data_IF_515055738261
#
_entry.id   IF_515055738261
#
_cell.length_a   1.000
_cell.length_b   1.000
_cell.length_c   1.000
_cell.angle_alpha   90.00
_cell.angle_beta   90.00
_cell.angle_gamma   90.00
#
_symmetry.space_group_name_H-M   'P 1'
#
loop_
_entity.id
_entity.type
_entity.pdbx_description
1 polymer ?
#
# COMPACT_ATOMS: atom_id res chain seq x y z
N UNK A 1 51.46 9.89 7.96
CA UNK A 1 50.66 11.65 7.75
C UNK A 1 49.53 11.48 7.98
N UNK A 2 48.73 12.32 8.74
CA UNK A 2 47.39 12.51 9.54
C UNK A 2 46.89 13.16 9.08
N UNK A 3 46.00 12.91 8.04
CA UNK A 3 44.85 14.36 7.93
C UNK A 3 43.07 13.47 8.39
N UNK A 4 42.84 14.27 9.80
CA UNK A 4 41.84 14.54 10.63
C UNK A 4 40.67 15.56 9.20
N UNK A 5 39.83 14.92 9.02
CA UNK A 5 38.98 15.73 8.79
C UNK A 5 37.25 15.93 9.53
N UNK A 6 37.36 17.01 10.31
CA UNK A 6 36.35 16.98 11.64
C UNK A 6 34.91 17.43 10.43
N UNK A 7 33.63 16.75 10.83
CA UNK A 7 32.54 17.35 9.76
C UNK A 7 31.72 17.64 11.34
N UNK A 8 31.53 18.77 11.76
CA UNK A 8 30.29 19.00 12.63
C UNK A 8 28.88 18.69 12.15
N UNK A 9 27.90 18.76 13.47
CA UNK A 9 27.15 18.23 13.05
C UNK A 9 26.03 19.77 13.64
N UNK A 10 25.25 19.67 12.39
CA UNK A 10 24.29 20.62 12.39
C UNK A 10 22.86 20.11 13.04
N UNK A 11 22.95 20.67 14.42
CA UNK A 11 21.52 20.60 14.71
C UNK A 11 20.13 21.56 14.33
N UNK A 12 19.28 21.10 13.71
CA UNK A 12 18.20 21.97 13.38
C UNK A 12 17.09 21.90 14.35
N UNK A 13 16.98 22.45 15.17
CA UNK A 13 15.30 22.61 16.20
C UNK A 13 14.68 23.51 15.14
N UNK A 14 13.61 22.64 14.87
CA UNK A 14 12.21 23.41 13.93
C UNK A 14 10.87 22.99 15.03
N UNK A 15 10.83 24.60 15.54
CA UNK A 15 9.23 23.92 16.74
C UNK A 15 8.06 23.83 15.71
N UNK A 16 7.55 23.66 17.38
CA UNK A 16 5.81 22.88 16.79
C UNK A 16 5.27 24.27 16.58
N UNK A 17 3.99 24.09 15.50
CA UNK A 17 2.93 24.72 15.94
C UNK A 17 1.65 23.76 16.02
N UNK A 18 1.15 23.89 16.87
CA UNK A 18 -0.43 23.66 16.97
C UNK A 18 -0.94 23.87 15.72
N UNK A 19 -2.40 23.33 15.83
CA UNK A 19 -3.55 23.43 15.07
C UNK A 19 -4.58 22.78 15.64
N UNK A 20 -5.54 23.31 16.90
CA UNK A 20 -6.42 23.19 17.71
C UNK A 20 -7.20 22.83 16.74
N UNK A 21 -7.95 22.38 16.18
CA UNK A 21 -9.19 22.12 15.07
C UNK A 21 -10.48 22.11 16.79
N UNK A 22 -10.90 23.02 16.78
CA UNK A 22 -12.61 23.37 17.69
C UNK A 22 -13.55 22.39 16.67
N UNK A 23 -13.86 21.48 17.30
CA UNK A 23 -15.57 20.94 17.30
C UNK A 23 -16.38 22.44 17.17
N UNK A 24 -17.05 21.83 15.98
CA UNK A 24 -18.98 22.70 15.43
C UNK A 24 -19.63 21.14 15.42
N UNK A 25 -20.41 20.51 16.23
CA UNK A 25 -21.58 19.93 16.18
C UNK A 25 -22.69 20.70 15.07
N UNK A 26 -22.95 20.30 13.80
CA UNK A 26 -24.15 20.36 12.95
C UNK A 26 -24.65 19.04 12.75
N UNK A 27 -25.88 18.54 13.24
CA UNK A 27 -26.68 17.55 12.97
C UNK A 27 -27.59 18.38 11.61
N UNK A 28 -27.22 17.29 10.32
CA UNK A 28 -27.73 17.54 9.10
C UNK A 28 -28.78 16.08 8.86
N UNK A 29 -29.76 15.53 9.41
CA UNK A 29 -30.52 14.76 9.05
C UNK A 29 -30.94 15.11 7.27
N UNK A 30 -30.42 14.18 6.70
CA UNK A 30 -31.14 14.37 5.00
C UNK A 30 -30.93 12.92 4.75
N UNK A 31 -32.07 12.33 4.75
CA UNK A 31 -32.28 10.89 4.23
C UNK A 31 -32.42 11.39 2.93
N UNK A 32 -31.42 10.82 1.99
CA UNK A 32 -31.46 10.55 0.46
C UNK A 32 -31.28 9.00 0.47
N UNK A 33 -32.53 8.49 -0.29
CA UNK A 33 -32.75 7.43 -0.82
C UNK A 33 -32.16 7.21 -2.29
N UNK A 34 -31.05 6.82 -2.76
CA UNK A 34 -30.15 6.53 -3.75
C UNK A 34 -29.98 5.34 -4.21
N UNK A 35 -30.24 4.88 -5.31
CA UNK A 35 -30.63 3.27 -5.73
C UNK A 35 -29.02 2.72 -5.94
N UNK A 36 -28.70 1.71 -5.78
CA UNK A 36 -27.76 0.39 -5.44
C UNK A 36 -27.12 0.82 -6.49
N UNK A 37 -26.28 1.45 -6.45
CA UNK A 37 -24.89 1.13 -7.59
C UNK A 37 -23.65 0.27 -7.00
N UNK A 38 -23.77 -1.09 -7.34
CA UNK A 38 -22.67 -2.29 -7.26
C UNK A 38 -21.23 -1.50 -7.23
N UNK A 39 -20.67 -0.07 -6.71
CA UNK A 39 -19.45 -0.21 -7.05
C UNK A 39 -18.71 -0.77 -5.57
N UNK A 40 -17.93 -1.10 -5.46
CA UNK A 40 -17.35 -1.80 -4.59
C UNK A 40 -16.41 -0.68 -4.33
N UNK A 41 -17.43 -0.05 -3.17
CA UNK A 41 -16.49 1.30 -2.52
C UNK A 41 -16.02 0.19 -1.46
N UNK A 42 -14.69 0.37 -1.53
CA UNK A 42 -13.27 0.27 -0.29
C UNK A 42 -13.79 0.80 1.03
N UNK A 43 -14.25 0.29 1.75
CA UNK A 43 -13.91 0.55 2.67
C UNK A 43 -12.50 1.35 3.06
N UNK A 44 -12.46 2.67 4.34
CA UNK A 44 -11.57 3.27 3.86
C UNK A 44 -9.88 2.96 4.65
N UNK A 45 -10.45 1.79 5.44
CA UNK A 45 -9.80 1.01 6.06
C UNK A 45 -8.90 0.23 4.81
N UNK A 46 -9.88 -0.64 4.00
CA UNK A 46 -9.40 -1.25 2.64
C UNK A 46 -8.89 -0.56 1.62
N UNK A 47 -8.63 0.93 1.83
CA UNK A 47 -7.94 1.74 0.67
C UNK A 47 -6.56 1.89 1.73
N UNK A 48 -6.29 2.21 2.60
CA UNK A 48 -5.75 2.18 3.51
C UNK A 48 -4.65 1.15 3.42
N UNK A 49 -4.76 -0.24 3.88
CA UNK A 49 -4.21 -1.33 3.26
C UNK A 49 -3.82 -1.70 2.36
N UNK A 50 -4.42 -1.51 1.51
CA UNK A 50 -3.99 -1.17 -0.11
C UNK A 50 -2.83 -0.13 -0.92
N UNK A 51 -3.25 1.15 0.09
CA UNK A 51 -2.00 2.04 0.06
C UNK A 51 -0.83 1.10 0.71
N UNK A 52 -1.23 0.83 1.97
CA UNK A 52 0.13 0.38 2.35
C UNK A 52 0.97 -1.07 1.37
N UNK A 53 0.43 -1.78 1.14
CA UNK A 53 0.87 -2.85 0.41
C UNK A 53 1.26 -2.53 -0.94
N UNK A 54 0.86 -1.74 -1.44
CA UNK A 54 1.44 -0.83 -2.72
C UNK A 54 2.79 -0.31 -2.23
N UNK A 55 2.96 0.57 -1.39
CA UNK A 55 4.35 1.38 -1.13
C UNK A 55 5.07 0.30 -0.56
N UNK A 56 4.59 -0.74 -0.21
CA UNK A 56 5.53 -1.89 0.46
C UNK A 56 6.32 -2.47 -0.60
N UNK A 57 5.55 -3.33 -1.94
CA UNK A 57 5.60 -3.54 -3.14
C UNK A 57 6.45 -2.95 -3.86
N UNK A 58 6.44 -1.31 -3.98
CA UNK A 58 7.10 -0.83 -4.60
C UNK A 58 8.19 -0.52 -3.92
N UNK A 59 8.48 -0.24 -2.74
CA UNK A 59 9.54 -0.20 -1.86
C UNK A 59 11.11 -1.86 -2.69
N UNK A 60 10.21 -3.26 -2.02
CA UNK A 60 10.50 -3.97 -2.15
C UNK A 60 10.96 -4.56 -4.10
N UNK A 61 10.28 -4.15 -5.25
CA UNK A 61 10.94 -4.28 -5.98
C UNK A 61 12.13 -3.65 -6.60
N UNK A 62 12.15 -2.36 -6.05
CA UNK A 62 13.21 -1.16 -6.25
C UNK A 62 14.68 -1.97 -5.44
N UNK A 63 14.35 -2.34 -4.12
CA UNK A 63 15.41 -2.82 -3.35
C UNK A 63 15.53 -3.72 -4.09
N UNK A 64 15.48 -4.78 -5.26
CA UNK A 64 15.69 -6.12 -5.45
C UNK A 64 16.01 -7.43 -4.22
N UNK A 65 14.92 -7.45 -3.60
CA UNK A 65 14.65 -8.45 -2.28
C UNK A 65 14.70 -9.92 -2.61
N UNK A 66 14.62 -11.02 -2.01
CA UNK A 66 13.78 -12.41 -1.98
C UNK A 66 12.86 -12.20 -2.03
N UNK A 67 11.94 -13.32 -2.86
CA UNK A 67 10.53 -13.55 -2.78
C UNK A 67 10.05 -13.74 -1.75
N UNK A 68 10.94 -15.11 -1.01
CA UNK A 68 10.23 -15.43 0.54
C UNK A 68 10.41 -13.91 1.50
N UNK A 69 10.88 -13.47 1.48
CA UNK A 69 11.35 -11.79 2.30
C UNK A 69 9.78 -11.22 1.79
N UNK A 70 9.41 -10.84 0.31
CA UNK A 70 8.52 -10.43 0.05
C UNK A 70 7.05 -10.65 0.50
N UNK A 71 6.95 -11.89 0.69
CA UNK A 71 5.43 -12.69 0.90
C UNK A 71 5.64 -12.51 3.06
N UNK A 72 6.80 -12.38 3.45
CA UNK A 72 7.00 -12.14 4.94
C UNK A 72 6.43 -10.85 5.54
N UNK A 73 6.83 -9.82 4.44
CA UNK A 73 6.67 -8.41 4.65
C UNK A 73 4.86 -7.89 4.66
N UNK A 74 4.59 -8.82 3.56
CA UNK A 74 3.20 -8.47 2.75
C UNK A 74 2.24 -9.24 4.58
N UNK A 75 2.30 -10.51 4.98
CA UNK A 75 1.87 -10.93 6.42
C UNK A 75 1.97 -9.99 7.41
N UNK A 76 2.87 -9.07 7.57
CA UNK A 76 3.39 -8.05 8.43
C UNK A 76 2.40 -6.75 8.09
N UNK A 77 2.77 -6.43 6.96
CA UNK A 77 1.86 -5.14 6.40
C UNK A 77 -0.07 -5.38 6.85
N UNK A 78 -0.16 -6.96 6.38
CA UNK A 78 -1.56 -7.09 6.43
C UNK A 78 -2.26 -7.36 8.05
N UNK A 79 -1.04 -7.68 8.92
CA UNK A 79 -1.32 -8.03 10.33
C UNK A 79 -1.30 -6.64 11.21
N UNK A 80 -0.81 -5.36 10.84
CA UNK A 80 -0.76 -3.94 11.12
C UNK A 80 -2.19 -3.47 10.76
N UNK A 81 -3.00 -3.83 9.76
CA UNK A 81 -4.38 -3.89 9.32
C UNK A 81 -5.49 -4.71 9.92
N UNK A 82 -4.67 -5.61 10.73
CA UNK A 82 -6.06 -6.55 10.86
C UNK A 82 -6.32 -7.74 10.08
N UNK A 83 -5.75 -7.58 8.81
CA UNK A 83 -6.01 -8.68 8.07
C UNK A 83 -5.47 -10.06 8.23
N UNK A 84 -6.23 -10.84 8.53
CA UNK A 84 -5.77 -12.05 9.02
C UNK A 84 -5.52 -13.04 8.29
N UNK A 85 -5.95 -13.20 7.07
CA UNK A 85 -5.52 -13.91 5.98
C UNK A 85 -5.42 -13.07 4.71
N UNK A 86 -4.47 -12.31 4.52
CA UNK A 86 -3.80 -11.44 3.65
C UNK A 86 -3.57 -12.48 1.91
N UNK A 87 -3.78 -13.54 2.05
CA UNK A 87 -3.81 -14.71 0.79
C UNK A 87 -4.84 -14.82 0.31
N UNK A 88 -6.04 -14.88 0.72
CA UNK A 88 -7.67 -14.37 0.52
C UNK A 88 -8.09 -13.32 0.10
N UNK A 89 -7.68 -12.29 0.65
CA UNK A 89 -7.90 -10.50 0.38
C UNK A 89 -7.68 -10.34 -0.77
N UNK A 90 -8.60 -9.80 -1.50
CA UNK A 90 -8.70 -9.42 -2.74
C UNK A 90 -7.73 -7.81 -3.12
N UNK A 91 -7.93 -7.38 -2.00
CA UNK A 91 -7.12 -5.84 -1.63
C UNK A 91 -5.75 -6.09 -1.96
N UNK A 92 -5.24 -7.06 -1.12
CA UNK A 92 -3.39 -7.50 -1.10
C UNK A 92 -3.03 -7.69 -2.75
N UNK A 93 -3.92 -8.34 -3.66
CA UNK A 93 -2.80 -7.98 -4.80
C UNK A 93 -3.36 -6.94 -5.83
N UNK A 94 -4.86 -6.43 -5.33
CA UNK A 94 -4.84 -4.95 -6.32
C UNK A 94 -4.33 -3.87 -5.55
N UNK A 95 -3.67 -3.96 -4.48
CA UNK A 95 -2.41 -3.14 -3.68
C UNK A 95 -1.37 -3.58 -4.39
N UNK A 96 -0.68 -4.75 -4.88
CA UNK A 96 0.63 -5.27 -5.47
C UNK A 96 0.77 -5.21 -6.79
N UNK A 97 -0.62 -4.81 -7.18
CA UNK A 97 -0.38 -4.30 -8.46
C UNK A 97 -0.16 -2.52 -8.94
N UNK A 98 -0.73 -2.20 -7.83
CA UNK A 98 -0.63 -0.38 -7.81
C UNK A 98 0.36 -0.26 -7.39
N UNK A 99 1.71 -0.59 -6.62
CA UNK A 99 2.78 -0.81 -6.61
C UNK A 99 3.84 -1.41 -7.63
N UNK A 100 3.64 -2.31 -8.06
CA UNK A 100 3.98 -2.49 -9.48
C UNK A 100 3.97 -0.97 -10.72
N UNK A 101 3.19 -0.84 -10.82
CA UNK A 101 2.94 0.61 -11.45
C UNK A 101 3.73 1.74 -11.37
N UNK A 102 3.19 1.86 -9.82
CA UNK A 102 4.57 2.57 -9.12
C UNK A 102 6.02 2.56 -9.46
N UNK A 103 6.70 1.37 -9.31
CA UNK A 103 7.52 0.84 -9.39
C UNK A 103 7.96 0.79 -11.70
N UNK A 104 6.89 1.37 -12.12
CA UNK A 104 6.88 1.44 -13.70
C UNK A 104 7.85 0.02 -14.59
N UNK A 105 6.90 -0.82 -13.67
CA UNK A 105 7.05 -2.30 -14.36
C UNK A 105 6.42 -2.29 -15.79
N UNK A 106 7.02 -3.20 -16.37
CA UNK A 106 6.41 -3.27 -17.88
C UNK A 106 5.10 -4.37 -17.68
N UNK A 107 4.38 -4.59 -18.81
CA UNK A 107 2.82 -4.91 -18.59
C UNK A 107 3.62 -6.72 -18.78
N UNK A 108 4.66 -7.52 -19.27
CA UNK A 108 5.24 -8.27 -19.24
C UNK A 108 5.39 -8.99 -17.86
N UNK A 109 6.56 -7.90 -16.87
CA UNK A 109 6.95 -8.34 -15.71
C UNK A 109 6.00 -8.32 -14.83
N UNK A 110 4.79 -7.75 -14.81
CA UNK A 110 3.58 -7.51 -14.15
C UNK A 110 3.21 -9.14 -14.49
N UNK A 111 2.78 -9.69 -15.51
CA UNK A 111 2.22 -10.77 -15.89
C UNK A 111 3.65 -11.88 -15.23
N UNK A 112 4.51 -12.03 -15.45
CA UNK A 112 5.22 -12.63 -14.44
C UNK A 112 5.59 -12.36 -12.98
N UNK A 113 5.18 -11.79 -12.36
CA UNK A 113 5.34 -11.16 -11.57
C UNK A 113 3.91 -11.80 -10.65
N UNK A 114 3.24 -11.09 -11.31
CA UNK A 114 1.61 -11.90 -10.76
C UNK A 114 1.23 -13.50 -10.36
N UNK A 115 1.82 -13.63 -11.79
CA UNK A 115 1.53 -15.58 -11.57
C UNK A 115 2.59 -16.05 -10.34
N UNK A 116 3.76 -15.54 -9.91
CA UNK A 116 4.37 -16.01 -9.12
C UNK A 116 3.81 -16.02 -7.49
N UNK A 117 2.86 -14.59 -7.55
CA UNK A 117 2.51 -13.97 -6.40
C UNK A 117 0.95 -14.65 -6.28
N UNK A 118 0.68 -15.06 -7.23
CA UNK A 118 -0.54 -15.66 -7.18
C UNK A 118 -0.83 -17.10 -6.92
N UNK A 119 0.55 -17.88 -6.83
CA UNK A 119 0.92 -19.59 -6.79
C UNK A 119 0.04 -20.18 -8.11
N UNK A 120 -0.34 -19.39 -9.09
CA UNK A 120 -0.90 -20.03 -10.33
C UNK A 120 -2.65 -19.55 -10.14
N UNK A 121 -2.95 -18.92 -9.21
CA UNK A 121 -4.48 -18.62 -9.31
C UNK A 121 -4.87 -17.69 -10.24
N UNK A 122 -5.75 -17.71 -10.87
CA UNK A 122 -6.10 -17.12 -12.04
C UNK A 122 -7.04 -15.77 -11.66
N UNK A 123 -7.69 -15.90 -10.85
CA UNK A 123 -8.47 -14.44 -9.90
C UNK A 123 -7.46 -13.75 -9.10
N UNK A 124 -6.66 -13.74 -8.72
CA UNK A 124 -4.77 -13.53 -8.05
C UNK A 124 -4.39 -12.53 -9.07
N UNK A 125 -4.04 -13.25 -10.07
CA UNK A 125 -3.12 -12.85 -11.06
C UNK A 125 -3.94 -11.63 -12.09
N UNK A 126 -5.15 -11.98 -12.36
CA UNK A 126 -5.90 -10.50 -12.44
C UNK A 126 -6.16 -9.76 -11.71
N UNK A 127 -6.57 -9.50 -10.43
CA UNK A 127 -6.11 -8.51 -9.55
C UNK A 127 -4.96 -7.65 -9.54
N UNK A 128 -4.31 -8.59 -9.26
CA UNK A 128 -3.02 -7.60 -10.55
C UNK A 128 -2.58 -7.24 -11.02
N UNK A 129 -3.20 -7.45 -12.32
CA UNK A 129 -2.87 -6.59 -13.40
C UNK A 129 -4.46 -5.47 -12.88
N UNK A 130 -5.41 -5.56 -12.89
CA UNK A 130 -6.24 -4.90 -12.26
C UNK A 130 -6.18 -3.28 -11.38
N UNK A 131 -4.91 -4.00 -10.95
CA UNK A 131 -4.22 -2.59 -9.71
C UNK A 131 -3.10 -2.36 -10.05
N UNK A 132 -2.54 -2.35 -11.65
CA UNK A 132 -1.80 -2.13 -12.12
C UNK A 132 -1.68 -1.27 -13.29
N UNK A 133 -3.24 -1.11 -13.91
CA UNK A 133 -4.02 -0.22 -14.46
C UNK A 133 -4.39 0.84 -14.28
#
# INVERSE_FOLDING_TARGET
MTHRARCLPLIVMLAAAGCSFSDSSESISKSISSPFQSSSASSPSAEAYQNDVADYTHAYVISGGQFDTFMKGLANVAERHGVTNWEADDATYTGIGRGLAKAKFTPAQVEVFGKNVSGGDAKKARLVQEGFE
#
